data_IF_780355509425
#
_entry.id   IF_780355509425
#
_cell.length_a   1.000
_cell.length_b   1.000
_cell.length_c   1.000
_cell.angle_alpha   90.00
_cell.angle_beta   90.00
_cell.angle_gamma   90.00
#
_symmetry.space_group_name_H-M   'P 1'
#
loop_
_entity.id
_entity.type
_entity.pdbx_description
1 polymer ?
#
# COMPACT_ATOMS: atom_id res chain seq x y z
N UNK A 1 13.21 -3.26 7.70
CA UNK A 1 13.22 -1.94 6.80
C UNK A 1 12.41 -1.98 5.17
N UNK A 2 12.06 -1.02 4.71
CA UNK A 2 11.35 -1.02 3.64
C UNK A 2 12.17 -1.07 2.18
N UNK A 3 12.29 -1.74 0.86
CA UNK A 3 12.88 -1.10 0.24
C UNK A 3 12.27 -0.13 -1.05
N UNK A 4 12.86 0.39 -1.68
CA UNK A 4 12.74 1.32 -2.65
C UNK A 4 12.26 0.97 -3.51
N UNK A 5 10.91 0.92 -4.54
CA UNK A 5 10.15 0.42 -5.45
C UNK A 5 11.15 0.43 -6.99
N UNK A 6 11.71 1.66 -7.03
CA UNK A 6 12.46 2.39 -8.17
C UNK A 6 13.54 1.44 -8.83
N UNK A 7 14.31 0.85 -7.53
CA UNK A 7 15.70 0.24 -7.38
C UNK A 7 15.30 -1.57 -7.47
N UNK A 8 13.98 -2.00 -7.39
CA UNK A 8 13.81 -2.85 -7.69
C UNK A 8 14.07 -3.74 -9.73
N UNK A 9 14.71 -4.39 -9.43
CA UNK A 9 15.43 -4.28 -11.13
C UNK A 9 15.21 -5.74 -11.00
N UNK A 10 15.53 -6.71 -12.12
CA UNK A 10 15.21 -8.27 -12.25
C UNK A 10 16.04 -9.30 -11.42
N UNK A 11 17.66 -8.83 -11.49
CA UNK A 11 18.69 -9.03 -10.65
C UNK A 11 18.26 -9.20 -9.14
N UNK A 12 17.47 -8.32 -8.85
CA UNK A 12 17.07 -8.19 -7.20
C UNK A 12 15.58 -8.74 -6.95
N UNK A 13 14.43 -8.73 -7.77
CA UNK A 13 13.60 -9.90 -8.15
C UNK A 13 13.80 -11.29 -7.70
N UNK A 14 14.78 -11.88 -8.61
CA UNK A 14 15.41 -13.04 -8.42
C UNK A 14 15.63 -13.51 -7.30
N UNK A 15 16.63 -12.61 -6.78
CA UNK A 15 17.57 -12.92 -5.20
C UNK A 15 16.07 -12.56 -4.34
N UNK A 16 15.23 -11.96 -4.06
CA UNK A 16 14.17 -11.83 -3.33
C UNK A 16 12.96 -12.67 -3.37
N UNK A 17 12.94 -13.26 -4.78
CA UNK A 17 12.29 -14.40 -4.78
C UNK A 17 12.29 -15.37 -4.09
N UNK A 18 13.65 -16.06 -4.25
CA UNK A 18 14.65 -17.51 -3.55
C UNK A 18 14.21 -17.11 -1.40
N UNK A 19 14.30 -15.58 -1.17
CA UNK A 19 14.11 -15.81 0.39
C UNK A 19 12.97 -16.09 0.69
N UNK A 20 12.85 -17.00 1.94
CA UNK A 20 12.04 -17.53 2.78
C UNK A 20 11.30 -16.11 3.66
N UNK A 21 10.27 -15.44 2.88
CA UNK A 21 9.89 -13.71 3.68
C UNK A 21 9.21 -14.63 5.16
N UNK A 22 9.46 -14.37 6.24
CA UNK A 22 9.29 -14.16 7.45
C UNK A 22 7.34 -13.34 7.90
N UNK A 23 7.43 -12.33 7.09
CA UNK A 23 6.13 -11.94 6.96
C UNK A 23 5.88 -11.30 5.36
N UNK A 24 6.44 -10.07 5.02
CA UNK A 24 6.40 -9.10 4.11
C UNK A 24 7.69 -8.39 3.67
N UNK A 25 7.65 -8.26 2.19
CA UNK A 25 8.14 -7.29 1.53
C UNK A 25 7.61 -6.06 1.51
N UNK A 26 8.68 -5.25 2.04
CA UNK A 26 8.12 -3.88 2.58
C UNK A 26 8.38 -2.93 1.31
N UNK A 27 7.37 -1.97 1.09
CA UNK A 27 7.00 -1.07 0.12
C UNK A 27 6.41 0.35 0.42
N UNK A 28 6.64 1.62 -0.55
CA UNK A 28 6.05 2.86 -0.06
C UNK A 28 4.94 3.38 -1.42
N UNK A 29 3.88 3.53 -0.90
CA UNK A 29 3.40 4.22 -2.47
C UNK A 29 2.80 6.01 -2.01
N UNK A 30 3.61 6.73 -1.55
CA UNK A 30 3.12 8.04 -0.97
C UNK A 30 3.33 8.57 -1.97
N UNK A 31 3.01 9.06 -3.47
CA UNK A 31 2.17 9.69 -4.17
C UNK A 31 2.14 8.82 -5.77
N UNK A 32 1.12 9.54 -6.23
CA UNK A 32 0.79 8.92 -7.52
C UNK A 32 2.20 8.64 -8.69
N UNK A 33 3.32 9.48 -8.44
CA UNK A 33 4.28 9.24 -9.08
C UNK A 33 4.93 7.78 -8.62
N UNK A 34 4.60 7.10 -7.87
CA UNK A 34 4.89 5.55 -7.20
C UNK A 34 4.24 4.57 -8.02
N UNK A 35 3.09 4.73 -8.36
CA UNK A 35 1.98 3.86 -8.87
C UNK A 35 3.05 2.95 -10.44
N UNK A 36 3.24 3.98 -11.13
CA UNK A 36 4.13 3.28 -11.78
C UNK A 36 5.39 2.34 -11.53
N UNK A 37 6.24 2.77 -10.60
CA UNK A 37 6.98 1.89 -10.15
C UNK A 37 6.79 1.04 -9.37
N UNK A 38 5.73 0.71 -8.15
CA UNK A 38 5.52 -0.21 -7.57
C UNK A 38 4.49 -1.22 -8.72
N UNK A 39 3.81 -0.71 -9.80
CA UNK A 39 3.52 -1.61 -10.94
C UNK A 39 4.67 -2.47 -11.24
N UNK A 40 5.51 -2.28 -11.42
CA UNK A 40 6.72 -2.50 -11.99
C UNK A 40 7.90 -3.74 -11.51
N UNK A 41 7.75 -3.14 -10.04
CA UNK A 41 8.10 -3.72 -9.38
C UNK A 41 7.37 -5.43 -8.84
N UNK A 42 6.49 -5.34 -8.42
CA UNK A 42 4.89 -6.26 -8.24
C UNK A 42 5.10 -7.07 -9.05
N UNK A 43 5.46 -6.93 -10.49
CA UNK A 43 5.44 -7.56 -11.60
C UNK A 43 6.57 -8.37 -11.60
N UNK A 44 7.85 -7.75 -11.85
CA UNK A 44 8.79 -8.53 -11.41
C UNK A 44 9.03 -9.78 -9.75
N UNK A 45 8.90 -8.99 -9.22
CA UNK A 45 8.59 -9.70 -8.04
C UNK A 45 7.73 -10.82 -8.13
N UNK A 46 6.45 -10.72 -8.47
CA UNK A 46 5.46 -12.19 -9.14
C UNK A 46 5.99 -12.88 -9.92
N UNK A 47 6.84 -12.51 -11.03
CA UNK A 47 7.59 -13.28 -12.05
C UNK A 47 8.69 -14.17 -11.37
N UNK A 48 9.40 -13.51 -10.36
CA UNK A 48 10.31 -14.44 -9.82
C UNK A 48 9.82 -15.47 -8.37
N UNK A 49 8.15 -15.34 -8.61
CA UNK A 49 7.38 -16.26 -7.14
C UNK A 49 7.56 -15.67 -5.93
N UNK A 50 7.24 -14.44 -6.19
CA UNK A 50 6.77 -13.71 -4.78
C UNK A 50 5.39 -13.42 -5.03
N UNK A 51 4.60 -14.09 -3.76
CA UNK A 51 3.44 -13.58 -3.68
C UNK A 51 3.10 -12.41 -3.82
N UNK A 52 1.99 -11.89 -4.34
CA UNK A 52 1.54 -9.90 -4.17
C UNK A 52 0.76 -9.84 -2.91
N UNK A 53 0.24 -10.57 -2.46
CA UNK A 53 -0.40 -10.73 -1.15
C UNK A 53 0.79 -10.59 0.12
N UNK A 54 1.93 -10.99 0.01
CA UNK A 54 3.02 -10.91 0.91
C UNK A 54 4.12 -9.41 0.64
N UNK A 55 3.66 -8.82 -0.49
CA UNK A 55 4.02 -7.37 -0.38
C UNK A 55 3.03 -6.38 0.40
N UNK A 56 3.46 -5.70 1.47
CA UNK A 56 3.21 -5.01 2.29
C UNK A 56 3.36 -3.47 1.99
N UNK A 57 2.53 -2.51 1.60
CA UNK A 57 2.85 -0.85 1.04
C UNK A 57 2.27 0.10 2.21
N UNK A 58 3.54 0.85 2.18
CA UNK A 58 2.86 2.13 2.94
C UNK A 58 2.35 2.92 2.13
N UNK A 59 1.07 3.39 2.61
CA UNK A 59 0.62 4.43 1.99
C UNK A 59 -0.09 5.85 2.73
N UNK A 60 0.80 6.99 2.92
CA UNK A 60 0.87 8.53 3.37
C UNK A 60 -0.40 8.63 3.22
N UNK A 61 -1.29 9.34 3.97
CA UNK A 61 -2.94 10.01 3.52
C UNK A 61 -2.73 11.20 4.23
N UNK A 62 -2.36 11.83 3.01
CA UNK A 62 -2.65 13.65 3.12
C UNK A 62 -4.42 14.03 2.23
N UNK A 63 -4.13 13.92 1.78
CA UNK A 63 -5.66 14.00 0.74
C UNK A 63 -6.04 12.49 0.44
N UNK A 64 -7.67 12.50 0.58
CA UNK A 64 -8.26 11.17 0.52
C UNK A 64 -8.40 10.52 -0.72
N UNK A 65 -8.82 11.30 -1.79
CA UNK A 65 -9.03 11.37 -3.17
C UNK A 65 -7.86 10.48 -3.69
N UNK A 66 -6.26 11.39 -3.91
CA UNK A 66 -5.11 10.78 -3.79
C UNK A 66 -4.94 9.17 -3.34
N UNK A 67 -5.05 9.33 -1.83
CA UNK A 67 -4.91 8.17 -1.36
C UNK A 67 -5.84 6.86 -1.77
N UNK A 68 -6.80 7.22 -2.00
CA UNK A 68 -8.26 6.34 -2.78
C UNK A 68 -8.05 5.85 -4.08
N UNK A 69 -7.03 6.55 -5.07
CA UNK A 69 -6.80 6.08 -6.17
C UNK A 69 -5.40 5.14 -5.82
N UNK A 70 -4.26 5.32 -5.41
CA UNK A 70 -3.26 4.53 -4.94
C UNK A 70 -3.70 3.34 -4.10
N UNK A 71 -4.87 3.22 -2.96
CA UNK A 71 -5.74 2.19 -2.76
C UNK A 71 -6.05 1.36 -3.55
N UNK A 72 -6.44 1.93 -4.33
CA UNK A 72 -7.62 0.69 -5.25
C UNK A 72 -6.57 0.62 -6.18
N UNK A 73 -5.38 1.30 -6.60
CA UNK A 73 -4.31 0.56 -7.55
C UNK A 73 -4.10 -0.83 -7.03
N UNK A 74 -3.21 -0.46 -5.42
CA UNK A 74 -2.69 -1.86 -4.49
C UNK A 74 -3.18 -2.35 -4.54
N UNK A 75 -4.71 -2.45 -4.04
CA UNK A 75 -5.74 -3.56 -3.81
C UNK A 75 -5.64 -4.49 -5.34
N UNK A 76 -6.21 -3.44 -6.55
CA UNK A 76 -5.98 -4.80 -7.98
C UNK A 76 -4.84 -5.30 -8.11
N UNK A 77 -3.92 -4.83 -7.16
CA UNK A 77 -2.25 -5.99 -7.39
C UNK A 77 -2.25 -7.27 -6.47
N UNK A 78 -3.47 -6.59 -5.80
CA UNK A 78 -3.39 -7.65 -4.45
C UNK A 78 -2.35 -7.64 -3.56
N UNK A 79 -1.49 -6.47 -3.63
CA UNK A 79 -0.73 -5.80 -2.40
C UNK A 79 -1.56 -5.54 -1.07
N UNK A 80 -0.95 -5.49 -0.24
CA UNK A 80 -1.46 -5.24 1.41
C UNK A 80 -1.31 -4.23 1.64
N UNK A 81 -2.39 -2.92 1.48
CA UNK A 81 -1.62 -1.84 1.60
C UNK A 81 -1.71 -1.14 3.19
N UNK A 82 -1.40 -0.10 4.04
CA UNK A 82 -1.13 0.09 5.03
C UNK A 82 -1.41 1.85 4.73
N UNK A 83 -2.84 2.06 5.44
CA UNK A 83 -2.94 3.79 5.44
C UNK A 83 -2.19 4.40 6.71
N UNK A 84 -1.64 5.49 6.47
CA UNK A 84 -0.76 6.44 7.55
C UNK A 84 -1.34 7.90 7.65
N UNK A 85 -2.09 8.07 8.32
CA UNK A 85 -2.77 9.68 8.41
C UNK A 85 -1.43 10.47 8.48
N UNK A 86 -1.11 11.38 7.76
CA UNK A 86 -0.77 12.11 7.96
C UNK A 86 -0.23 13.05 9.44
N UNK A 87 0.50 13.59 10.25
CA UNK A 87 1.00 14.14 10.64
C UNK A 87 1.75 14.88 10.65
N UNK A 88 1.65 16.99 10.63
CA UNK A 88 2.18 17.67 10.36
C UNK A 88 3.41 17.73 11.40
N UNK A 89 4.45 18.47 10.92
CA UNK A 89 5.83 18.51 12.09
C UNK A 89 5.14 19.31 13.20
N UNK A 90 4.07 19.99 13.16
CA UNK A 90 3.43 21.03 13.99
C UNK A 90 2.68 20.23 15.34
N UNK A 91 2.58 18.66 15.33
CA UNK A 91 2.06 18.06 15.51
C UNK A 91 0.05 17.82 15.77
N UNK A 92 -0.53 18.64 14.75
CA UNK A 92 -2.03 18.58 14.60
C UNK A 92 -2.71 16.97 14.33
N UNK A 93 -3.21 16.98 15.16
CA UNK A 93 -4.21 15.49 14.99
C UNK A 93 -4.52 15.30 13.79
N UNK A 94 -4.34 14.13 12.98
CA UNK A 94 -5.05 13.69 11.28
C UNK A 94 -6.93 14.13 11.75
N UNK A 95 -6.83 14.10 10.43
CA UNK A 95 -8.83 14.67 10.41
C UNK A 95 -9.25 13.24 10.86
N UNK A 96 -11.08 13.85 11.12
CA UNK A 96 -11.19 12.42 11.35
C UNK A 96 -11.59 11.67 10.32
N UNK A 97 -11.85 12.32 9.17
CA UNK A 97 -11.95 11.47 8.21
C UNK A 97 -11.14 10.75 7.37
N UNK A 98 -9.44 11.33 7.70
CA UNK A 98 -7.93 10.56 7.87
C UNK A 98 -8.34 9.54 8.48
N UNK A 99 -8.67 9.47 9.73
CA UNK A 99 -8.22 8.70 11.00
C UNK A 99 -9.58 7.01 10.50
N UNK A 100 -10.72 7.72 9.74
CA UNK A 100 -11.49 6.75 8.98
C UNK A 100 -11.36 6.36 8.16
N UNK A 101 -10.40 6.59 7.29
CA UNK A 101 -10.25 6.13 5.74
C UNK A 101 -9.18 5.47 6.34
N UNK A 102 -8.14 5.64 6.85
CA UNK A 102 -6.95 4.43 7.61
C UNK A 102 -7.61 3.23 8.14
N UNK A 103 -8.74 3.21 9.19
CA UNK A 103 -8.89 2.39 9.16
C UNK A 103 -10.14 1.41 8.65
N UNK A 104 -10.62 1.86 7.60
CA UNK A 104 -11.19 0.99 6.41
C UNK A 104 -10.28 0.23 5.77
N UNK A 105 -9.18 0.77 5.42
CA UNK A 105 -7.53 -0.10 4.77
C UNK A 105 -7.29 -0.87 5.73
N UNK A 106 -6.72 -0.60 6.60
CA UNK A 106 -6.55 -1.34 7.81
C UNK A 106 -6.80 -2.55 8.39
N UNK A 107 -8.26 -2.43 8.55
CA UNK A 107 -8.76 -3.41 9.17
C UNK A 107 -9.67 -4.22 8.13
N UNK A 108 -8.82 -5.15 7.17
CA UNK A 108 -8.83 -6.41 6.80
C UNK A 108 -10.08 -6.70 6.51
N UNK A 109 -11.10 -7.35 6.98
CA UNK A 109 -11.79 -7.52 6.89
C UNK A 109 -13.04 -6.91 6.41
N UNK A 110 -12.98 -5.59 6.44
CA UNK A 110 -13.96 -4.15 6.31
C UNK A 110 -13.19 -4.18 4.77
N UNK A 111 -11.95 -3.58 4.98
CA UNK A 111 -11.03 -3.52 3.48
C UNK A 111 -11.59 -4.61 2.39
N UNK A 112 -11.49 -5.91 2.39
CA UNK A 112 -11.96 -6.98 1.54
C UNK A 112 -13.74 -7.30 1.37
N UNK A 113 -14.46 -6.45 2.14
CA UNK A 113 -15.77 -6.55 2.10
C UNK A 113 -16.59 -5.46 1.23
N UNK A 114 -15.73 -4.15 1.59
CA UNK A 114 -16.91 -2.88 1.13
C UNK A 114 -15.81 -1.45 0.74
N UNK A 115 -16.44 -1.22 0.04
CA UNK A 115 -15.56 0.12 -0.94
C UNK A 115 -15.46 1.61 0.09
N UNK A 116 -14.60 2.59 -0.04
CA UNK A 116 -14.62 3.34 0.20
C UNK A 116 -15.97 4.17 0.43
N UNK A 117 -16.32 4.63 -0.73
CA UNK A 117 -17.70 4.92 -0.97
C UNK A 117 -19.03 4.15 -0.06
N UNK A 118 -18.72 3.12 -0.33
CA UNK A 118 -20.36 2.52 0.97
C UNK A 118 -19.82 2.68 2.57
N UNK A 119 -18.48 2.26 2.63
CA UNK A 119 -18.11 2.31 3.90
C UNK A 119 -17.92 4.25 4.73
N UNK A 120 -18.57 5.07 4.04
CA UNK A 120 -18.86 6.02 4.21
C UNK A 120 -20.10 6.65 4.84
N UNK A 121 -20.82 5.59 4.12
CA UNK A 121 -22.71 5.71 4.12
C UNK A 121 -23.08 5.08 5.18
N UNK A 122 -21.96 4.11 6.22
CA UNK A 122 -22.57 3.21 7.33
C UNK A 122 -21.96 4.17 8.32
N UNK A 123 -22.06 5.70 8.62
CA UNK A 123 -21.54 6.24 9.75
C UNK A 123 -23.80 6.56 10.33
#
# INVERSE_FOLDING_TARGET
>A
QGLDARLIEDSSARRLGRLKWIRHIRLACDSVKMIEPIRKAVELLRWHNCNPARIFCYVLVQDIDDALERIRFLKGLYVMPFAQPYRDPEGNEPTKEQKAFARWVNHKAIFKTTTWDNYGLAK
#
